data_IF_725601855034
#
_entry.id   IF_725601855034
#
_cell.length_a   1.000
_cell.length_b   1.000
_cell.length_c   1.000
_cell.angle_alpha   90.00
_cell.angle_beta   90.00
_cell.angle_gamma   90.00
#
_symmetry.space_group_name_H-M   'P 1'
#
loop_
_entity.id
_entity.type
_entity.pdbx_description
1 polymer ?
#
# COMPACT_ATOMS: atom_id res chain seq x y z
N UNK A 1 62.01 -26.56 28.55
CA UNK A 1 60.69 -25.81 28.87
C UNK A 1 60.80 -23.84 28.27
N UNK A 2 60.93 -23.86 27.37
CA UNK A 2 60.83 -22.59 26.42
C UNK A 2 60.54 -21.65 25.08
N UNK A 3 60.49 -22.83 24.52
CA UNK A 3 60.65 -22.52 23.16
C UNK A 3 59.01 -22.68 22.40
N UNK A 4 58.20 -24.25 22.84
CA UNK A 4 57.14 -24.19 22.24
C UNK A 4 55.94 -23.53 22.74
N UNK A 5 55.88 -22.32 23.54
CA UNK A 5 55.12 -21.93 24.21
C UNK A 5 55.18 -20.56 23.32
N UNK A 6 55.75 -20.10 22.97
CA UNK A 6 56.15 -19.01 21.71
C UNK A 6 55.22 -19.14 20.45
N UNK A 7 55.25 -20.09 19.71
CA UNK A 7 54.60 -20.50 18.60
C UNK A 7 53.12 -20.83 18.72
N UNK A 8 52.70 -21.14 19.65
CA UNK A 8 50.66 -21.12 19.97
C UNK A 8 50.59 -19.75 20.14
N UNK A 9 51.53 -19.05 20.76
CA UNK A 9 50.75 -17.58 21.43
C UNK A 9 50.09 -16.63 19.92
N UNK A 10 51.08 -17.13 18.91
CA UNK A 10 51.63 -16.23 17.55
C UNK A 10 50.37 -16.63 16.70
N UNK A 11 49.71 -17.92 17.04
CA UNK A 11 48.79 -17.76 16.06
C UNK A 11 47.29 -17.93 16.39
N UNK A 12 46.92 -17.55 17.42
CA UNK A 12 45.88 -17.08 18.21
C UNK A 12 45.19 -15.71 17.12
N UNK A 13 46.59 -15.15 17.20
CA UNK A 13 46.34 -13.42 17.01
C UNK A 13 46.08 -13.22 15.63
N UNK A 14 46.77 -13.84 14.44
CA UNK A 14 46.03 -13.89 12.84
C UNK A 14 44.97 -13.78 12.57
N UNK A 15 44.08 -14.87 13.58
CA UNK A 15 42.35 -15.33 13.53
C UNK A 15 41.32 -14.36 14.26
N UNK A 16 42.06 -13.22 14.43
CA UNK A 16 40.79 -12.45 14.71
C UNK A 16 40.60 -10.47 14.39
N UNK A 17 41.47 -10.80 12.80
CA UNK A 17 41.80 -9.59 11.84
C UNK A 17 41.04 -10.40 10.75
N UNK A 18 40.09 -9.68 10.61
CA UNK A 18 38.95 -9.76 9.40
C UNK A 18 37.65 -10.74 8.97
N UNK A 19 36.71 -10.98 9.99
CA UNK A 19 35.51 -11.07 9.49
C UNK A 19 34.78 -9.18 9.82
N UNK A 20 35.54 -8.51 8.68
CA UNK A 20 34.77 -7.50 8.81
C UNK A 20 33.76 -8.07 7.86
N UNK A 21 32.50 -8.17 7.41
CA UNK A 21 31.35 -8.14 6.83
C UNK A 21 31.23 -6.96 5.82
N UNK A 22 32.05 -7.00 4.53
CA UNK A 22 31.74 -5.87 3.85
C UNK A 22 30.42 -5.42 3.49
N UNK A 23 29.62 -4.84 3.96
CA UNK A 23 28.35 -4.76 4.12
C UNK A 23 28.15 -3.55 2.08
N UNK A 24 28.45 -4.83 1.67
CA UNK A 24 28.04 -4.25 0.07
C UNK A 24 26.91 -2.80 -0.05
N UNK A 25 27.02 -1.60 -0.01
CA UNK A 25 26.36 -1.06 0.27
C UNK A 25 25.84 -0.20 -0.91
N UNK A 26 25.39 -1.39 -1.71
CA UNK A 26 24.77 -1.48 -2.93
C UNK A 26 23.34 -1.07 -2.43
N UNK A 27 22.92 0.10 -2.06
CA UNK A 27 21.74 0.61 -1.84
C UNK A 27 21.32 0.89 -3.23
N UNK A 28 20.70 0.64 -3.43
CA UNK A 28 19.77 0.04 -4.63
C UNK A 28 18.74 1.18 -4.80
N UNK A 29 19.39 2.23 -5.28
CA UNK A 29 18.15 3.62 -5.64
C UNK A 29 16.92 3.53 -6.02
N UNK A 30 15.83 2.59 -5.67
CA UNK A 30 15.06 2.62 -6.09
C UNK A 30 14.46 4.05 -5.93
N UNK A 31 13.64 4.34 -7.57
CA UNK A 31 13.44 6.07 -7.07
C UNK A 31 12.23 6.11 -7.16
N UNK A 32 12.02 7.33 -5.34
CA UNK A 32 10.46 7.62 -4.73
C UNK A 32 8.97 7.30 -5.95
N UNK A 33 9.65 7.78 -6.97
CA UNK A 33 8.35 7.44 -7.85
C UNK A 33 7.51 5.96 -7.89
N UNK A 34 8.71 5.03 -7.78
CA UNK A 34 8.74 3.74 -8.21
C UNK A 34 7.54 3.49 -7.42
N UNK A 35 8.23 3.58 -6.12
CA UNK A 35 7.25 3.25 -5.10
C UNK A 35 6.20 3.96 -4.67
N UNK A 36 6.19 5.00 -4.76
CA UNK A 36 4.46 6.01 -5.21
C UNK A 36 3.49 5.26 -5.79
N UNK A 37 4.12 4.92 -7.11
CA UNK A 37 2.83 4.18 -7.88
C UNK A 37 3.05 2.52 -7.55
N UNK A 38 3.67 1.79 -7.15
CA UNK A 38 2.82 0.87 -6.25
C UNK A 38 2.02 1.04 -4.74
N UNK A 39 2.22 2.00 -4.24
CA UNK A 39 1.56 2.53 -3.10
C UNK A 39 0.04 3.22 -3.73
N UNK A 40 0.06 3.45 -4.42
CA UNK A 40 -1.19 4.03 -5.15
C UNK A 40 -1.95 3.08 -5.63
N UNK A 41 -1.18 2.49 -6.47
CA UNK A 41 -2.06 1.04 -7.54
C UNK A 41 -2.86 0.40 -6.02
N UNK A 42 -1.71 0.26 -4.96
CA UNK A 42 -2.95 -0.63 -4.16
C UNK A 42 -3.74 -0.16 -3.35
N UNK A 43 -3.80 1.65 -3.00
CA UNK A 43 -4.91 2.19 -2.72
C UNK A 43 -6.38 2.32 -3.66
N UNK A 44 -5.90 2.24 -4.70
CA UNK A 44 -6.86 2.66 -5.62
C UNK A 44 -7.47 0.98 -6.01
N UNK A 45 -6.92 -0.39 -6.35
CA UNK A 45 -7.62 -1.47 -5.67
C UNK A 45 -8.27 -1.83 -5.09
N UNK A 46 -7.80 -1.35 -3.50
CA UNK A 46 -8.96 -1.28 -2.34
C UNK A 46 -9.73 -0.26 -2.36
N UNK A 47 -9.82 0.70 -2.72
CA UNK A 47 -11.11 1.17 -3.44
C UNK A 47 -11.97 0.58 -4.46
N UNK A 48 -11.46 0.44 -5.16
CA UNK A 48 -12.43 -0.40 -6.37
C UNK A 48 -12.92 -1.66 -5.93
N UNK A 49 -11.93 -2.20 -4.87
CA UNK A 49 -12.74 -3.54 -4.80
C UNK A 49 -14.07 -3.09 -3.78
N UNK A 50 -13.82 -2.19 -2.81
CA UNK A 50 -14.94 -1.50 -2.13
C UNK A 50 -16.16 -1.12 -2.96
N UNK A 51 -16.16 -0.28 -3.66
CA UNK A 51 -16.90 0.31 -5.12
C UNK A 51 -17.32 -0.39 -5.51
N UNK A 52 -17.08 -1.94 -6.10
CA UNK A 52 -17.53 -3.20 -6.40
C UNK A 52 -18.22 -3.84 -5.89
N UNK A 53 -18.07 -4.08 -5.27
CA UNK A 53 -18.65 -4.64 -3.80
C UNK A 53 -19.67 -3.81 -2.79
N UNK A 54 -19.73 -2.58 -2.82
CA UNK A 54 -20.84 -2.27 -1.90
C UNK A 54 -21.47 -1.34 -2.71
N UNK A 55 -21.02 -0.68 -3.82
CA UNK A 55 -21.53 0.34 -4.48
C UNK A 55 -22.43 -0.06 -5.59
N UNK A 56 -21.40 -0.78 -6.77
CA UNK A 56 -21.91 -1.13 -8.06
C UNK A 56 -23.29 -2.37 -7.50
N UNK A 57 -23.18 -3.03 -6.60
CA UNK A 57 -24.55 -3.87 -6.54
C UNK A 57 -26.13 -3.06 -6.59
N UNK A 58 -26.16 -1.52 -6.39
CA UNK A 58 -27.02 -0.80 -7.03
C UNK A 58 -26.83 -0.38 -7.74
N UNK A 59 -25.88 0.46 -8.19
CA UNK A 59 -25.64 0.70 -9.82
C UNK A 59 -25.65 0.04 -10.98
N UNK A 60 -25.55 -1.44 -10.91
CA UNK A 60 -26.02 -2.45 -11.93
C UNK A 60 -27.17 -2.70 -12.54
N UNK A 61 -27.99 -2.28 -10.87
CA UNK A 61 -29.30 -3.03 -11.39
C UNK A 61 -29.77 -1.50 -11.49
N UNK A 62 -29.73 -0.39 -11.54
CA UNK A 62 -30.61 1.47 -11.25
C UNK A 62 -29.85 1.84 -11.85
N UNK A 63 -28.95 2.21 -12.42
CA UNK A 63 -27.86 3.31 -13.06
C UNK A 63 -26.60 2.63 -13.63
N UNK A 64 -26.93 1.99 -14.38
CA UNK A 64 -26.15 0.79 -15.36
C UNK A 64 -24.54 2.03 -15.94
N UNK A 65 -25.30 3.30 -16.05
CA UNK A 65 -24.22 4.57 -16.78
C UNK A 65 -23.07 4.92 -15.29
N UNK A 66 -22.83 4.59 -14.33
CA UNK A 66 -22.06 5.29 -13.17
C UNK A 66 -22.25 3.83 -12.03
N UNK A 67 -21.75 2.68 -13.01
CA UNK A 67 -20.88 1.30 -12.36
C UNK A 67 -19.26 1.71 -12.49
N UNK A 68 -18.82 1.79 -11.62
CA UNK A 68 -17.71 1.77 -11.26
C UNK A 68 -16.42 0.94 -11.60
N UNK A 69 -15.64 1.39 -12.51
CA UNK A 69 -14.44 0.06 -12.89
C UNK A 69 -13.27 0.38 -12.71
N UNK A 70 -12.28 -0.15 -12.58
CA UNK A 70 -10.71 0.18 -11.99
C UNK A 70 -10.09 1.56 -12.89
N UNK A 71 -10.55 1.14 -14.11
CA UNK A 71 -9.76 2.56 -15.47
C UNK A 71 -10.63 3.64 -15.19
N UNK A 72 -12.05 3.83 -14.43
CA UNK A 72 -13.14 4.81 -14.83
C UNK A 72 -13.47 5.44 -12.97
N UNK A 73 -12.92 5.13 -12.30
CA UNK A 73 -13.49 5.07 -10.81
C UNK A 73 -12.87 6.93 -10.75
N UNK A 74 -11.59 6.97 -10.64
CA UNK A 74 -11.15 8.08 -10.90
C UNK A 74 -11.89 9.35 -11.29
N UNK A 75 -12.04 9.61 -11.98
CA UNK A 75 -12.81 10.70 -13.16
C UNK A 75 -14.67 11.02 -12.08
N UNK A 76 -14.79 10.09 -10.94
CA UNK A 76 -16.23 10.10 -10.24
C UNK A 76 -15.82 9.95 -8.63
N UNK A 77 -14.43 10.51 -8.84
CA UNK A 77 -13.73 10.55 -7.01
C UNK A 77 -14.51 11.93 -6.33
N UNK A 78 -14.74 12.99 -6.60
CA UNK A 78 -16.21 14.25 -6.27
C UNK A 78 -17.40 13.66 -5.83
N UNK A 79 -17.47 13.06 -7.04
CA UNK A 79 -18.86 12.86 -6.52
C UNK A 79 -18.97 11.40 -5.64
N UNK A 80 -18.40 10.19 -5.77
CA UNK A 80 -18.26 9.41 -4.44
C UNK A 80 -17.95 10.04 -3.38
N UNK A 81 -17.08 11.06 -3.16
CA UNK A 81 -16.99 11.60 -2.32
C UNK A 81 -18.53 12.29 -1.55
N UNK A 82 -19.37 12.99 -2.26
CA UNK A 82 -20.09 13.53 -2.03
C UNK A 82 -21.54 12.49 -1.70
N UNK A 83 -21.56 11.80 -2.22
CA UNK A 83 -22.75 10.44 -2.04
C UNK A 83 -22.28 9.48 -0.52
N UNK A 84 -21.04 9.25 -0.45
CA UNK A 84 -20.85 8.31 0.56
C UNK A 84 -20.32 9.36 1.99
N UNK A 85 -19.79 10.29 1.84
CA UNK A 85 -19.28 11.06 2.78
C UNK A 85 -20.17 12.04 3.25
N UNK A 86 -20.33 13.35 2.39
CA UNK A 86 -21.44 14.20 2.78
C UNK A 86 -22.77 13.65 2.86
N UNK A 87 -23.57 13.31 1.34
CA UNK A 87 -24.78 12.69 1.68
C UNK A 87 -25.15 11.86 2.52
N UNK A 88 -24.21 10.85 2.78
CA UNK A 88 -24.56 9.38 2.91
C UNK A 88 -25.48 8.58 2.22
N UNK A 89 -25.65 9.13 0.94
CA UNK A 89 -26.96 8.22 0.51
C UNK A 89 -26.03 6.66 -0.45
N UNK A 90 -25.18 6.78 -0.04
CA UNK A 90 -23.78 5.61 -0.79
C UNK A 90 -23.38 4.66 0.42
N UNK A 91 -23.27 3.32 0.73
CA UNK A 91 -24.06 2.36 -0.19
C UNK A 91 -25.52 2.32 0.26
N UNK A 92 -26.43 1.79 -0.75
CA UNK A 92 -27.68 1.90 -0.63
C UNK A 92 -28.63 0.87 0.39
N UNK A 93 -29.45 0.96 0.98
CA UNK A 93 -30.22 0.15 1.90
C UNK A 93 -29.05 -0.15 3.13
N UNK A 94 -29.56 -1.12 3.74
CA UNK A 94 -30.06 -1.38 5.12
C UNK A 94 -28.96 -2.68 5.50
N UNK A 95 -28.69 -3.79 4.46
CA UNK A 95 -27.78 -4.59 5.10
C UNK A 95 -26.05 -4.24 4.21
N UNK A 96 -26.08 -3.66 2.70
CA UNK A 96 -24.77 -3.56 2.72
C UNK A 96 -24.37 -2.29 3.32
N UNK A 97 -23.39 -2.00 4.23
CA UNK A 97 -22.71 -1.25 4.43
C UNK A 97 -21.00 -1.07 4.59
N UNK A 98 -20.50 0.15 4.47
CA UNK A 98 -19.05 0.60 4.83
C UNK A 98 -19.05 0.13 6.14
N UNK A 99 -17.52 -0.80 6.21
CA UNK A 99 -16.88 -0.69 7.61
C UNK A 99 -16.31 0.71 8.04
N UNK A 100 -15.91 0.70 9.38
CA UNK A 100 -15.18 1.97 9.51
C UNK A 100 -13.87 2.09 8.90
N UNK A 101 -12.91 0.93 8.00
CA UNK A 101 -11.71 0.36 7.89
C UNK A 101 -11.90 0.50 6.41
N UNK A 102 -13.14 0.15 6.03
CA UNK A 102 -13.89 0.61 4.20
C UNK A 102 -13.70 2.08 4.00
N UNK A 103 -14.44 3.17 5.01
CA UNK A 103 -14.69 4.40 5.23
C UNK A 103 -13.54 5.00 4.65
N UNK A 104 -12.13 5.02 6.05
CA UNK A 104 -11.08 5.33 5.53
C UNK A 104 -10.24 4.65 4.58
N UNK A 105 -10.00 4.06 3.76
CA UNK A 105 -9.65 2.65 3.08
C UNK A 105 -10.32 4.14 1.38
N UNK A 106 -11.51 4.35 1.75
CA UNK A 106 -12.00 4.97 0.22
C UNK A 106 -11.42 6.87 0.39
N UNK A 107 -12.00 6.70 1.87
CA UNK A 107 -11.77 8.43 2.24
C UNK A 107 -9.58 8.49 1.69
N UNK A 108 -8.76 7.65 1.53
CA UNK A 108 -7.70 7.79 1.50
C UNK A 108 -7.15 7.86 0.42
N UNK A 109 -8.36 7.23 -0.61
CA UNK A 109 -7.76 6.84 -2.09
C UNK A 109 -8.48 8.28 -2.71
N UNK A 110 -9.49 8.94 -2.29
CA UNK A 110 -10.13 10.12 -2.31
C UNK A 110 -9.58 11.14 -2.32
N UNK A 111 -8.59 11.48 -1.22
CA UNK A 111 -8.15 12.79 -0.43
C UNK A 111 -7.95 13.83 -1.46
N UNK A 112 -6.08 12.92 -2.36
CA UNK A 112 -5.47 13.13 -3.20
C UNK A 112 -6.15 14.00 -4.58
N UNK A 113 -7.44 13.24 -4.81
CA UNK A 113 -7.63 13.28 -6.20
C UNK A 113 -9.16 13.99 -6.47
N UNK A 114 -9.63 14.86 -4.90
CA UNK A 114 -10.24 16.06 -4.30
C UNK A 114 -10.02 17.19 -5.34
N UNK A 115 -10.92 17.69 -6.15
CA UNK A 115 -10.41 19.45 -6.60
C UNK A 115 -11.53 20.02 -6.02
#
# INVERSE_FOLDING_TARGET
MTMLAKIIIGIILSFLAEQHPKTDLAQSYVPAKSMYTVAEDSIQLRAYKILSNKCNVCQEKHNRRRVFTDENMNPWANDIYKQVFIKKRMPKGKKIKLTNEEYQELLKWISPKKT
#
